data_IF_771472935324
#
_entry.id   IF_771472935324
#
_cell.length_a   1.000
_cell.length_b   1.000
_cell.length_c   1.000
_cell.angle_alpha   90.00
_cell.angle_beta   90.00
_cell.angle_gamma   90.00
#
_symmetry.space_group_name_H-M   'P 1'
#
loop_
_entity.id
_entity.type
_entity.pdbx_description
1 polymer ?
#
# COMPACT_ATOMS: atom_id res chain seq x y z
N UNK A 1 -5.51 -19.93 -6.20
CA UNK A 1 -4.09 -19.58 -6.48
C UNK A 1 -4.27 -18.51 -7.30
N UNK A 2 -4.37 -18.57 -8.78
CA UNK A 2 -4.31 -18.13 -9.73
C UNK A 2 -4.76 -15.98 -9.65
N UNK A 3 -6.13 -16.13 -9.03
CA UNK A 3 -6.53 -14.52 -8.87
C UNK A 3 -5.82 -13.90 -7.78
N UNK A 4 -4.97 -14.83 -6.75
CA UNK A 4 -4.25 -13.90 -5.94
C UNK A 4 -2.86 -13.38 -6.65
N UNK A 5 -2.05 -14.21 -7.86
CA UNK A 5 -1.49 -14.03 -7.95
C UNK A 5 -1.23 -12.18 -9.34
N UNK A 6 -2.51 -12.89 -9.83
CA UNK A 6 -3.04 -11.41 -10.55
C UNK A 6 -3.32 -10.56 -9.65
N UNK A 7 -3.75 -10.03 -8.85
CA UNK A 7 -3.91 -9.43 -7.79
C UNK A 7 -2.64 -8.37 -7.03
N UNK A 8 -1.73 -9.54 -6.61
CA UNK A 8 -0.69 -8.85 -6.66
C UNK A 8 0.36 -8.66 -7.75
N UNK A 9 0.20 -8.98 -9.15
CA UNK A 9 0.79 -8.30 -10.04
C UNK A 9 0.60 -6.59 -10.28
N UNK A 10 -1.06 -6.83 -10.50
CA UNK A 10 -1.13 -5.52 -10.43
C UNK A 10 -1.62 -4.07 -8.90
N UNK A 11 -0.70 -5.07 -8.24
CA UNK A 11 -0.10 -4.56 -7.08
C UNK A 11 0.81 -3.74 -6.80
N UNK A 12 2.02 -4.47 -7.81
CA UNK A 12 3.30 -4.11 -8.06
C UNK A 12 2.89 -3.41 -9.36
N UNK A 13 2.39 -3.42 -9.88
CA UNK A 13 2.42 -2.38 -11.25
C UNK A 13 1.63 -1.02 -10.62
N UNK A 14 1.17 -1.29 -9.51
CA UNK A 14 0.11 0.40 -9.03
C UNK A 14 1.42 0.98 -8.25
N UNK A 15 2.49 0.36 -7.86
CA UNK A 15 3.45 0.91 -6.95
C UNK A 15 4.43 1.16 -7.37
N UNK A 16 4.88 1.26 -8.70
CA UNK A 16 6.38 1.70 -9.94
C UNK A 16 6.01 2.87 -9.67
N UNK A 17 5.34 3.75 -9.72
CA UNK A 17 5.40 5.41 -9.70
C UNK A 17 5.61 5.66 -8.17
N UNK A 18 5.29 5.06 -7.47
CA UNK A 18 5.77 5.51 -5.95
C UNK A 18 7.63 4.99 -5.69
N UNK A 19 7.19 4.07 -6.02
CA UNK A 19 8.65 3.73 -5.84
C UNK A 19 9.82 4.38 -7.00
N UNK A 20 9.66 4.61 -7.69
CA UNK A 20 10.03 5.25 -8.94
C UNK A 20 10.77 6.74 -8.19
N UNK A 21 9.55 7.48 -7.60
CA UNK A 21 9.74 8.75 -6.88
C UNK A 21 10.52 8.55 -5.57
N UNK A 22 10.14 7.69 -5.05
CA UNK A 22 11.31 7.97 -4.16
C UNK A 22 12.75 7.79 -3.97
N UNK A 23 12.95 6.60 -5.35
CA UNK A 23 13.97 6.05 -5.93
C UNK A 23 14.78 7.38 -6.45
N UNK A 24 14.45 8.28 -6.92
CA UNK A 24 14.77 9.39 -7.75
C UNK A 24 15.09 10.45 -6.75
N UNK A 25 13.82 10.59 -5.17
CA UNK A 25 14.31 11.38 -4.38
C UNK A 25 15.95 11.34 -3.47
N UNK A 26 16.35 9.64 -3.14
CA UNK A 26 17.01 9.46 -3.02
C UNK A 26 18.60 9.61 -3.83
N UNK A 27 18.42 9.01 -4.98
CA UNK A 27 19.59 9.09 -6.02
C UNK A 27 19.49 10.41 -6.88
N UNK A 28 18.86 10.94 -6.45
CA UNK A 28 18.99 12.86 -7.51
C UNK A 28 18.79 12.46 -8.53
N UNK A 29 18.15 11.96 -9.32
CA UNK A 29 17.44 11.68 -10.92
C UNK A 29 16.12 12.25 -10.95
N UNK A 30 16.24 12.79 -12.34
CA UNK A 30 14.87 13.61 -13.07
C UNK A 30 14.07 12.23 -13.76
N UNK A 31 12.77 12.53 -13.20
CA UNK A 31 11.81 11.29 -13.72
C UNK A 31 10.58 12.43 -13.84
N UNK A 32 10.08 12.08 -15.65
CA UNK A 32 9.04 12.49 -15.93
C UNK A 32 7.81 12.79 -15.17
N UNK A 33 7.83 13.89 -15.26
CA UNK A 33 5.93 14.12 -14.14
C UNK A 33 4.84 13.67 -14.79
N UNK A 34 4.78 13.19 -16.04
CA UNK A 34 3.68 12.32 -16.10
C UNK A 34 4.13 10.86 -15.56
N UNK A 35 5.62 10.47 -15.39
CA UNK A 35 5.06 9.34 -14.50
C UNK A 35 5.68 9.32 -12.61
N UNK A 36 5.17 10.72 -12.07
CA UNK A 36 4.99 11.29 -10.84
C UNK A 36 3.82 11.66 -10.56
N UNK A 37 3.08 12.02 -11.44
CA UNK A 37 1.57 13.04 -11.37
C UNK A 37 0.87 12.50 -9.70
N UNK A 38 0.76 13.50 -8.57
CA UNK A 38 0.42 13.15 -7.59
C UNK A 38 -1.07 11.93 -7.06
N UNK A 39 -2.00 12.29 -7.68
CA UNK A 39 -3.13 11.10 -8.25
C UNK A 39 -3.07 10.02 -8.50
N UNK A 40 -1.62 9.87 -9.30
CA UNK A 40 -1.03 8.39 -9.74
C UNK A 40 -0.05 7.78 -8.36
N UNK A 41 0.38 8.45 -8.15
CA UNK A 41 1.13 7.81 -7.02
C UNK A 41 0.70 7.76 -5.74
N UNK A 42 -0.78 8.46 -5.66
CA UNK A 42 -1.17 8.36 -3.84
C UNK A 42 -2.31 7.21 -4.27
N UNK A 43 -3.33 7.89 -5.43
CA UNK A 43 -4.09 6.37 -5.62
C UNK A 43 -3.74 5.13 -6.24
N UNK A 44 -2.58 5.10 -7.08
CA UNK A 44 -1.83 4.01 -7.41
C UNK A 44 -1.62 3.03 -5.69
N UNK A 45 -0.56 4.00 -4.86
CA UNK A 45 -0.38 3.37 -3.60
C UNK A 45 -1.74 2.60 -2.13
N UNK A 46 -2.98 3.68 -2.81
CA UNK A 46 -4.08 3.16 -2.13
C UNK A 46 -4.78 2.40 -2.97
N UNK A 47 -4.88 2.10 -3.67
CA UNK A 47 -5.04 1.08 -5.01
C UNK A 47 -4.30 -0.17 -4.85
N UNK A 48 -3.36 -0.02 -4.47
CA UNK A 48 -2.40 -1.11 -4.49
C UNK A 48 -2.25 -1.87 -3.00
N UNK A 49 -2.42 -1.09 -2.10
CA UNK A 49 -3.09 -1.52 -0.63
C UNK A 49 -4.39 -1.77 -0.86
N UNK A 50 -5.21 -1.78 -1.27
CA UNK A 50 -6.92 -2.46 -0.93
C UNK A 50 -6.67 -3.44 -1.83
N UNK A 51 -5.97 -3.41 -2.92
CA UNK A 51 -6.35 -4.26 -3.54
C UNK A 51 -5.48 -6.09 -2.90
N UNK A 52 -4.37 -5.41 -2.64
CA UNK A 52 -3.48 -6.47 -1.60
C UNK A 52 -4.03 -7.09 -0.19
N UNK A 53 -4.76 -6.16 0.05
CA UNK A 53 -4.96 -6.60 1.78
C UNK A 53 -6.61 -6.91 2.04
N UNK A 54 -7.26 -6.81 0.96
CA UNK A 54 -8.07 -7.46 0.91
C UNK A 54 -8.97 -9.06 1.06
N UNK A 55 -7.84 -9.35 -0.06
CA UNK A 55 -7.90 -10.80 0.27
C UNK A 55 -7.04 -11.78 1.42
N UNK A 56 -6.96 -10.92 2.50
CA UNK A 56 -5.58 -11.28 3.09
C UNK A 56 -6.20 -11.04 4.57
N UNK A 57 -7.48 -10.11 4.67
CA UNK A 57 -7.76 -9.77 6.26
C UNK A 57 -9.39 -9.57 5.88
N UNK A 58 -9.88 -10.99 6.48
CA UNK A 58 -11.12 -11.20 6.92
C UNK A 58 -11.41 -10.93 7.84
N UNK A 59 -12.47 -9.77 8.12
CA UNK A 59 -13.00 -10.09 9.50
C UNK A 59 -13.97 -10.34 9.98
N UNK A 60 -13.94 -10.91 10.61
CA UNK A 60 -15.16 -12.06 10.88
C UNK A 60 -15.99 -11.58 12.47
N UNK A 61 -17.12 -10.87 12.65
CA UNK A 61 -18.03 -10.22 13.87
C UNK A 61 -18.68 -11.63 14.10
N UNK A 62 -18.29 -12.24 14.93
CA UNK A 62 -19.12 -12.90 15.80
C UNK A 62 -20.10 -12.46 16.93
N UNK A 63 -21.26 -12.54 17.20
CA UNK A 63 -21.57 -12.49 18.27
C UNK A 63 -21.69 -13.57 19.34
N UNK A 64 -21.12 -13.18 20.46
CA UNK A 64 -21.11 -14.52 21.65
C UNK A 64 -21.11 -13.70 23.10
N UNK A 65 -22.59 -14.47 23.11
CA UNK A 65 -22.97 -14.42 24.78
C UNK A 65 -22.87 -12.93 25.09
N UNK A 66 -24.33 -12.24 23.68
CA UNK A 66 -24.36 -10.76 24.02
C UNK A 66 -23.01 -9.69 23.80
N UNK A 67 -21.88 -10.31 23.91
CA UNK A 67 -21.10 -9.10 23.21
C UNK A 67 -20.43 -9.20 21.97
N UNK A 68 -19.97 -8.10 20.96
CA UNK A 68 -19.61 -8.51 19.44
C UNK A 68 -18.24 -8.56 19.92
N UNK A 69 -18.01 -9.76 19.42
CA UNK A 69 -16.42 -10.33 19.33
C UNK A 69 -16.39 -10.03 18.15
N UNK A 70 -14.66 -9.36 17.60
CA UNK A 70 -14.74 -8.97 16.10
C UNK A 70 -13.14 -10.31 16.27
N UNK A 71 -13.09 -11.39 15.58
CA UNK A 71 -12.18 -12.00 15.01
C UNK A 71 -11.39 -11.53 13.95
N UNK A 72 -10.52 -10.86 13.59
CA UNK A 72 -9.75 -10.85 12.36
C UNK A 72 -8.97 -12.34 12.33
N UNK A 73 -9.17 -12.33 11.16
CA UNK A 73 -8.63 -13.53 10.26
C UNK A 73 -7.58 -13.04 9.09
N UNK A 74 -5.78 -13.45 9.28
CA UNK A 74 -5.11 -13.36 8.61
C UNK A 74 -4.64 -14.58 7.52
N UNK A 75 -4.98 -14.57 6.21
CA UNK A 75 -4.83 -15.33 5.58
C UNK A 75 -3.45 -15.21 4.87
N UNK A 76 -2.35 -15.98 5.48
CA UNK A 76 -0.75 -16.02 4.96
C UNK A 76 -0.95 -17.42 4.21
N UNK A 77 -1.07 -17.93 4.05
CA UNK A 77 -0.89 -19.45 3.24
C UNK A 77 -1.55 -19.04 1.63
N UNK A 78 0.06 -19.10 0.64
CA UNK A 78 -0.03 -18.69 -0.52
C UNK A 78 -0.53 -17.10 -1.08
N UNK A 79 -0.56 -16.25 -0.32
CA UNK A 79 -0.57 -14.31 -0.05
C UNK A 79 0.63 -13.72 0.46
N UNK A 80 1.81 -14.43 0.52
CA UNK A 80 2.87 -13.80 0.73
C UNK A 80 3.07 -12.44 0.07
N UNK A 81 3.16 -12.61 -1.37
CA UNK A 81 3.69 -11.76 -2.61
C UNK A 81 2.76 -10.30 -1.93
N UNK A 82 1.03 -10.42 -2.06
CA UNK A 82 -0.04 -9.70 -1.59
C UNK A 82 0.42 -8.84 -0.05
N UNK A 83 1.05 -9.33 0.66
CA UNK A 83 1.43 -8.99 2.00
C UNK A 83 2.66 -8.51 1.90
N UNK A 84 3.56 -8.71 1.33
CA UNK A 84 4.78 -7.57 0.94
C UNK A 84 4.20 -6.38 -0.06
N UNK A 85 3.52 -6.58 -0.83
CA UNK A 85 3.24 -5.47 -1.56
C UNK A 85 2.27 -4.65 -0.80
N UNK A 86 1.20 -4.85 -0.09
CA UNK A 86 0.70 -4.58 1.03
C UNK A 86 1.59 -3.58 2.12
N UNK A 87 2.47 -4.29 2.39
CA UNK A 87 3.37 -3.80 3.34
C UNK A 87 4.02 -3.08 3.08
N UNK A 88 4.32 -3.08 1.50
CA UNK A 88 5.61 -1.71 0.86
C UNK A 88 4.45 -1.04 0.45
N UNK A 89 3.55 -0.78 -0.07
CA UNK A 89 1.93 0.35 -0.02
C UNK A 89 2.05 1.05 1.19
N UNK A 90 2.39 0.60 2.45
CA UNK A 90 2.05 1.44 3.60
C UNK A 90 3.03 2.03 3.87
N UNK A 91 4.49 1.28 3.68
CA UNK A 91 5.75 1.80 4.27
C UNK A 91 6.01 3.65 3.13
N UNK A 92 5.90 3.26 1.85
CA UNK A 92 6.03 4.12 0.87
C UNK A 92 4.90 5.39 1.42
N UNK A 93 3.50 4.91 1.09
CA UNK A 93 2.36 6.06 1.53
C UNK A 93 3.30 6.59 3.48
N UNK A 94 3.93 6.05 4.20
CA UNK A 94 4.49 6.41 5.38
C UNK A 94 5.61 7.54 5.28
N UNK A 95 6.19 6.98 4.02
CA UNK A 95 7.40 8.03 3.56
C UNK A 95 7.16 9.06 3.33
N UNK A 96 6.24 8.80 2.32
CA UNK A 96 5.43 10.77 1.47
C UNK A 96 4.58 11.16 2.16
N UNK A 97 4.10 10.57 3.54
CA UNK A 97 3.50 11.06 4.34
C UNK A 97 4.16 12.13 5.65
N UNK A 98 5.10 11.31 5.45
CA UNK A 98 6.17 11.91 6.62
C UNK A 98 6.77 13.27 6.19
N UNK A 99 7.71 12.62 5.15
CA UNK A 99 8.18 13.82 3.89
C UNK A 99 7.24 15.04 3.82
N UNK A 100 5.77 15.20 3.74
CA UNK A 100 5.01 15.92 3.30
C UNK A 100 4.89 16.76 4.84
N UNK A 101 4.72 16.15 6.08
CA UNK A 101 4.79 16.69 7.09
C UNK A 101 5.64 17.07 7.75
N UNK A 102 7.00 16.59 7.43
CA UNK A 102 7.74 17.88 7.55
C UNK A 102 8.04 18.95 6.63
N UNK A 103 7.95 19.11 5.05
CA UNK A 103 7.99 20.05 4.38
C UNK A 103 7.49 21.29 4.86
N UNK A 104 5.88 20.72 5.62
CA UNK A 104 4.98 21.81 5.96
C UNK A 104 4.98 22.37 7.53
N UNK A 105 5.70 21.46 8.48
CA UNK A 105 5.74 22.19 9.71
C UNK A 105 7.40 22.50 10.44
N UNK A 106 8.37 22.54 8.90
CA UNK A 106 9.60 22.98 9.55
C UNK A 106 9.18 24.47 9.89
N UNK A 107 10.03 25.11 10.46
CA UNK A 107 9.68 26.40 11.08
C UNK A 107 10.91 26.95 10.16
N UNK A 108 10.42 27.97 9.50
CA UNK A 108 10.83 28.87 8.39
C UNK A 108 11.33 29.74 8.93
#
# INVERSE_FOLDING_TARGET
MQNQRRLAAVGVFLIIPALALCVSGLLKFNVPYSLIHPALVIGGLIGALAINLFPIATAHTHLENGNLVGALSIKLRGSLINLCVAFLSLALLGVIALYVFVENFQPR
#
